data_IF_072368615987
#
_entry.id   IF_072368615987
#
_cell.length_a   1.000
_cell.length_b   1.000
_cell.length_c   1.000
_cell.angle_alpha   90.00
_cell.angle_beta   90.00
_cell.angle_gamma   90.00
#
_symmetry.space_group_name_H-M   'P 1'
#
loop_
_entity.id
_entity.type
_entity.pdbx_description
1 polymer ?
#
# COMPACT_ATOMS: atom_id res chain seq x y z
N UNK A 1 -11.77 -3.34 -24.43
CA UNK A 1 -10.53 -2.31 -23.88
C UNK A 1 -10.33 -2.13 -22.50
N UNK A 2 -9.10 -2.16 -22.25
CA UNK A 2 -8.71 -1.67 -20.65
C UNK A 2 -9.14 -0.35 -20.60
N UNK A 3 -10.01 0.31 -19.19
CA UNK A 3 -10.22 1.35 -19.24
C UNK A 3 -9.01 2.50 -19.24
N UNK A 4 -8.66 3.46 -19.94
CA UNK A 4 -7.80 4.25 -19.82
C UNK A 4 -7.34 4.63 -17.58
N UNK A 5 -8.62 4.89 -17.74
CA UNK A 5 -8.39 5.85 -16.54
C UNK A 5 -8.31 4.78 -15.07
N UNK A 6 -9.44 3.93 -15.48
CA UNK A 6 -8.72 2.61 -13.84
C UNK A 6 -7.13 2.16 -14.19
N UNK A 7 -6.53 1.86 -15.56
CA UNK A 7 -5.15 1.80 -15.92
C UNK A 7 -4.39 2.83 -14.78
N UNK A 8 -4.65 4.20 -14.93
CA UNK A 8 -4.05 5.27 -14.33
C UNK A 8 -4.22 5.16 -13.00
N UNK A 9 -5.36 4.90 -12.09
CA UNK A 9 -5.71 4.64 -10.63
C UNK A 9 -4.79 3.59 -10.32
N UNK A 10 -4.63 2.24 -10.69
CA UNK A 10 -3.85 1.14 -10.31
C UNK A 10 -2.55 1.80 -10.71
N UNK A 11 -1.88 2.72 -11.46
CA UNK A 11 -0.57 3.20 -11.43
C UNK A 11 -0.18 4.14 -10.11
N UNK A 12 -1.21 4.91 -10.25
CA UNK A 12 -0.72 5.61 -9.01
C UNK A 12 -0.66 5.03 -7.78
N UNK A 13 -1.74 4.18 -6.92
CA UNK A 13 -2.14 3.04 -6.02
C UNK A 13 -0.69 2.25 -5.89
N UNK A 14 -0.28 1.60 -6.75
CA UNK A 14 1.42 1.02 -6.68
C UNK A 14 2.19 1.90 -6.72
N UNK A 15 2.51 2.47 -7.34
CA UNK A 15 3.25 3.77 -6.63
C UNK A 15 3.56 4.74 -5.69
N UNK A 16 2.31 5.35 -4.82
CA UNK A 16 2.51 4.97 -3.52
C UNK A 16 2.45 3.94 -2.36
N UNK A 17 1.96 3.04 -2.73
CA UNK A 17 2.52 1.72 -1.65
C UNK A 17 3.74 1.86 -1.86
N UNK A 18 4.56 1.75 -3.21
CA UNK A 18 5.69 1.58 -3.22
C UNK A 18 6.58 2.70 -2.39
N UNK A 19 6.38 3.87 -2.28
CA UNK A 19 6.68 5.45 -1.65
C UNK A 19 6.55 5.15 0.03
N UNK A 20 5.59 4.28 0.05
CA UNK A 20 5.04 4.36 1.81
C UNK A 20 5.72 2.60 2.25
N UNK A 21 6.54 1.77 1.50
CA UNK A 21 7.09 1.01 1.63
C UNK A 21 8.45 0.58 1.96
N UNK A 22 8.94 2.04 1.88
CA UNK A 22 10.84 2.46 1.85
C UNK A 22 10.83 2.71 3.53
N UNK A 23 9.86 2.62 4.43
CA UNK A 23 10.23 2.80 5.94
C UNK A 23 9.82 1.51 6.34
N UNK A 24 9.29 0.17 5.59
CA UNK A 24 8.77 -0.80 6.33
C UNK A 24 9.52 -1.27 7.19
N UNK A 25 9.31 -2.06 8.03
CA UNK A 25 9.91 -2.64 9.28
C UNK A 25 10.97 -3.97 8.69
N UNK A 26 10.16 -4.72 7.89
CA UNK A 26 10.93 -5.70 7.14
C UNK A 26 12.04 -5.56 6.04
N UNK A 27 12.61 -4.38 5.68
CA UNK A 27 12.80 -3.91 4.57
C UNK A 27 11.96 -3.47 3.17
N UNK A 28 12.51 -2.51 2.26
CA UNK A 28 12.02 -1.90 0.78
C UNK A 28 11.99 -3.29 0.25
N UNK A 29 13.15 -3.64 -0.30
CA UNK A 29 13.14 -4.78 -0.95
C UNK A 29 12.07 -6.46 -0.68
N UNK A 30 11.90 -6.57 0.30
CA UNK A 30 10.86 -7.22 0.93
C UNK A 30 9.24 -7.07 0.70
N UNK A 31 9.55 -5.34 0.96
CA UNK A 31 7.53 -5.22 0.74
C UNK A 31 7.68 -4.96 -1.03
N UNK A 32 8.77 -4.30 -1.81
CA UNK A 32 8.32 -4.24 -2.94
C UNK A 32 7.77 -5.31 -3.84
N UNK A 33 8.58 -6.46 -3.24
CA UNK A 33 8.61 -7.72 -3.75
C UNK A 33 6.97 -8.22 -3.34
N UNK A 34 6.51 -8.43 -2.23
CA UNK A 34 5.55 -8.83 -2.09
C UNK A 34 4.18 -7.49 -2.49
N UNK A 35 4.36 -6.37 -2.69
CA UNK A 35 3.15 -5.82 -3.49
C UNK A 35 3.50 -6.13 -5.32
N UNK A 36 4.63 -6.37 -5.84
CA UNK A 36 4.58 -6.64 -7.13
C UNK A 36 4.08 -7.85 -7.58
N UNK A 37 4.13 -8.55 -6.66
CA UNK A 37 3.51 -10.21 -6.59
C UNK A 37 1.85 -9.94 -6.36
N UNK A 38 1.31 -9.49 -5.93
CA UNK A 38 0.33 -8.72 -5.40
C UNK A 38 -0.40 -8.28 -6.29
N UNK A 39 0.10 -7.58 -7.28
CA UNK A 39 -0.54 -6.54 -8.24
C UNK A 39 -0.39 -7.73 -9.31
N UNK A 40 0.54 -8.17 -9.64
CA UNK A 40 0.95 -9.31 -10.72
C UNK A 40 0.04 -10.02 -10.95
N UNK A 41 -0.47 -11.23 -9.81
CA UNK A 41 -1.14 -12.00 -9.87
C UNK A 41 -2.43 -11.59 -10.42
N UNK A 42 -3.09 -10.46 -10.57
CA UNK A 42 -3.94 -10.33 -11.13
C UNK A 42 -4.21 -8.95 -11.83
N UNK A 43 -3.00 -9.05 -12.89
CA UNK A 43 -2.82 -8.19 -14.20
C UNK A 43 -3.56 -8.99 -15.41
N UNK A 44 -4.31 -10.41 -15.31
CA UNK A 44 -5.21 -10.68 -16.00
C UNK A 44 -6.67 -10.31 -16.36
N UNK A 45 -6.95 -9.22 -15.23
CA UNK A 45 -8.36 -9.07 -14.67
C UNK A 45 -8.52 -7.97 -16.42
N UNK A 46 -9.38 -8.21 -16.70
CA UNK A 46 -10.12 -7.27 -17.87
C UNK A 46 -11.52 -6.60 -17.32
N UNK A 47 -12.45 -7.25 -15.97
CA UNK A 47 -13.95 -6.80 -16.27
C UNK A 47 -13.31 -5.47 -15.06
N UNK A 48 -14.27 -4.17 -15.25
CA UNK A 48 -14.06 -2.76 -14.78
C UNK A 48 -14.25 -3.45 -13.44
N UNK A 49 -15.57 -4.13 -13.11
CA UNK A 49 -15.81 -4.07 -11.51
C UNK A 49 -14.66 -4.91 -10.61
N UNK A 50 -13.95 -6.07 -11.23
CA UNK A 50 -13.01 -6.58 -9.96
C UNK A 50 -11.75 -5.73 -10.41
N UNK A 51 -11.47 -4.57 -11.25
CA UNK A 51 -10.24 -3.93 -11.07
C UNK A 51 -10.88 -2.67 -9.99
N UNK A 52 -11.88 -2.22 -9.86
CA UNK A 52 -12.40 -1.46 -9.05
C UNK A 52 -12.34 -2.17 -7.53
N UNK A 53 -12.43 -3.08 -7.29
CA UNK A 53 -12.60 -4.07 -6.36
C UNK A 53 -11.36 -3.82 -5.29
N UNK A 54 -10.24 -4.27 -6.65
CA UNK A 54 -9.12 -4.47 -6.61
C UNK A 54 -8.06 -3.56 -6.05
N UNK A 55 -8.28 -1.76 -6.50
CA UNK A 55 -8.04 -0.52 -6.43
C UNK A 55 -8.85 0.00 -4.81
N UNK A 56 -9.95 -0.58 -4.85
CA UNK A 56 -10.58 -0.74 -3.53
C UNK A 56 -9.71 -1.13 -2.20
N UNK A 57 -8.83 -2.12 -2.49
CA UNK A 57 -8.16 -3.16 -1.69
C UNK A 57 -7.10 -2.30 -1.29
N UNK A 58 -6.49 -1.76 -2.16
CA UNK A 58 -5.30 -1.33 -2.18
C UNK A 58 -5.35 0.01 -1.37
N UNK A 59 -6.13 0.36 -1.50
CA UNK A 59 -6.49 1.63 -0.91
C UNK A 59 -6.70 1.75 0.73
N UNK A 60 -7.23 0.02 1.27
CA UNK A 60 -7.36 -0.53 2.22
C UNK A 60 -6.20 -0.39 2.90
N UNK A 61 -5.47 -1.42 2.26
CA UNK A 61 -3.76 -1.86 2.65
C UNK A 61 -3.50 -0.29 2.83
N UNK A 62 -3.08 0.41 2.26
CA UNK A 62 -2.59 1.66 2.42
C UNK A 62 -3.22 2.29 3.47
N UNK A 63 -3.91 2.38 3.69
CA UNK A 63 -4.25 3.30 5.14
C UNK A 63 -3.85 2.11 6.41
N UNK A 64 -4.20 1.26 6.55
CA UNK A 64 -3.36 0.36 7.26
C UNK A 64 -2.66 0.64 7.45
N UNK A 65 -1.19 0.27 6.67
CA UNK A 65 -0.08 0.72 6.85
C UNK A 65 0.18 2.37 7.32
N UNK A 66 -0.45 2.93 6.90
CA UNK A 66 -0.05 4.51 7.71
C UNK A 66 -0.68 4.46 8.86
N UNK A 67 -1.80 3.59 9.43
CA UNK A 67 -2.06 3.79 10.65
C UNK A 67 -1.13 2.93 11.76
N UNK A 68 -0.28 2.21 10.89
CA UNK A 68 0.68 1.56 11.77
C UNK A 68 2.28 2.22 11.36
N UNK A 69 2.23 3.44 11.10
CA UNK A 69 3.16 4.18 11.35
C UNK A 69 2.78 5.11 11.95
N UNK A 70 1.35 5.65 12.09
CA UNK A 70 0.97 6.50 13.08
C UNK A 70 1.26 5.78 14.26
N UNK A 71 0.90 4.19 14.97
CA UNK A 71 1.10 3.80 15.60
C UNK A 71 2.37 3.98 16.79
N UNK A 72 3.53 3.41 15.87
CA UNK A 72 4.66 3.52 15.77
C UNK A 72 5.21 5.09 16.66
N UNK A 73 4.93 5.83 15.86
CA UNK A 73 5.03 7.39 16.09
C UNK A 73 4.56 7.54 17.43
N UNK A 74 3.41 7.25 17.74
CA UNK A 74 2.90 7.62 19.04
C UNK A 74 3.43 6.93 19.90
N UNK A 75 3.71 5.60 20.06
CA UNK A 75 4.68 4.80 21.13
C UNK A 75 5.92 5.31 21.53
N UNK A 76 6.50 5.50 20.19
CA UNK A 76 7.80 6.29 20.34
C UNK A 76 7.87 7.48 21.26
N UNK A 77 6.72 8.59 20.96
CA UNK A 77 6.07 10.06 21.74
C UNK A 77 6.05 9.80 23.09
N UNK A 78 5.05 8.82 23.39
CA UNK A 78 4.74 8.35 24.82
C UNK A 78 5.78 7.67 25.78
N UNK A 79 6.67 7.05 25.03
CA UNK A 79 7.54 6.53 26.31
C UNK A 79 8.58 7.39 26.40
N UNK A 80 8.58 8.64 25.67
CA UNK A 80 9.78 9.69 25.90
C UNK A 80 9.00 10.86 27.32
N UNK A 81 7.62 10.90 27.20
CA UNK A 81 7.22 11.86 28.25
C UNK A 81 6.92 11.03 29.15
N UNK A 82 6.70 9.47 29.36
CA UNK A 82 6.65 8.65 30.69
C UNK A 82 8.34 8.28 31.15
N UNK A 83 9.25 8.34 30.85
CA UNK A 83 11.03 8.62 31.46
C UNK A 83 11.16 9.80 31.51
N UNK A 84 10.57 10.73 31.39
CA UNK A 84 10.89 12.50 32.08
C UNK A 84 10.11 12.44 33.24
#
# INVERSE_FOLDING_TARGET
MTNPALRREVINIYKELLNLGRAYPLGYDYFRNRLHKAFSSQAHLNDEEQIKKGIARAEFVKKEIEALYYLRRYRAMKQRYENN
#
